data_IF_394830934227
#
_entry.id   IF_394830934227
#
_cell.length_a   1.000
_cell.length_b   1.000
_cell.length_c   1.000
_cell.angle_alpha   90.00
_cell.angle_beta   90.00
_cell.angle_gamma   90.00
#
_symmetry.space_group_name_H-M   'P 1'
#
loop_
_entity.id
_entity.type
_entity.pdbx_description
1 polymer ?
#
# COMPACT_ATOMS: atom_id res chain seq x y z
N UNK A 1 8.35 20.18 -0.93
CA UNK A 1 7.85 20.69 -2.27
C UNK A 1 6.96 19.69 -3.25
N UNK A 2 6.12 20.09 -3.96
CA UNK A 2 4.77 19.59 -3.70
C UNK A 2 4.69 18.61 -5.43
N UNK A 3 4.52 17.40 -5.86
CA UNK A 3 4.90 17.18 -6.56
C UNK A 3 4.06 18.05 -7.65
N UNK A 4 4.23 17.54 -9.27
CA UNK A 4 3.42 17.84 -10.09
C UNK A 4 2.35 17.04 -10.49
N UNK A 5 1.28 17.28 -10.74
CA UNK A 5 0.10 16.87 -11.32
C UNK A 5 0.58 15.35 -12.41
N UNK A 6 1.09 15.35 -13.44
CA UNK A 6 2.10 14.26 -14.24
C UNK A 6 3.05 13.63 -13.35
N UNK A 7 3.85 13.56 -11.88
CA UNK A 7 4.66 13.05 -11.47
C UNK A 7 3.88 12.45 -10.44
N UNK A 8 2.72 12.50 -10.64
CA UNK A 8 1.80 11.90 -8.85
C UNK A 8 1.14 10.64 -9.67
N UNK A 9 0.77 11.21 -11.44
CA UNK A 9 0.52 10.28 -12.21
C UNK A 9 1.32 9.02 -12.44
N UNK A 10 2.84 9.58 -13.05
CA UNK A 10 3.70 8.38 -12.98
C UNK A 10 3.53 7.32 -11.61
N UNK A 11 3.45 8.27 -10.74
CA UNK A 11 4.27 7.23 -9.09
C UNK A 11 2.68 6.22 -9.08
N UNK A 12 1.88 6.66 -9.56
CA UNK A 12 0.47 5.79 -9.23
C UNK A 12 1.03 4.51 -10.33
N UNK A 13 1.25 4.81 -11.83
CA UNK A 13 1.20 4.04 -12.89
C UNK A 13 2.79 3.06 -12.01
N UNK A 14 3.61 3.33 -11.39
CA UNK A 14 4.60 3.01 -11.27
C UNK A 14 4.18 1.56 -10.36
N UNK A 15 3.32 2.50 -9.25
CA UNK A 15 2.79 1.39 -8.10
C UNK A 15 1.86 0.62 -8.30
N UNK A 16 0.81 0.85 -9.16
CA UNK A 16 -0.24 0.11 -10.07
C UNK A 16 0.52 -1.20 -10.57
N UNK A 17 1.37 -0.91 -11.33
CA UNK A 17 2.10 -2.10 -12.36
C UNK A 17 2.72 -2.71 -11.46
N UNK A 18 3.87 -2.46 -10.50
CA UNK A 18 4.52 -3.24 -9.60
C UNK A 18 4.05 -4.07 -9.08
N UNK A 19 2.90 -3.50 -8.25
CA UNK A 19 2.18 -4.34 -7.26
C UNK A 19 1.60 -5.54 -8.31
N UNK A 20 1.17 -5.41 -9.49
CA UNK A 20 0.64 -6.34 -10.38
C UNK A 20 1.59 -7.76 -10.95
N UNK A 21 2.62 -6.73 -11.03
CA UNK A 21 3.74 -7.94 -11.82
C UNK A 21 5.36 -8.27 -11.36
N UNK A 22 5.30 -7.29 -10.23
CA UNK A 22 6.63 -7.52 -9.47
C UNK A 22 8.13 -6.97 -10.51
N UNK A 23 7.84 -6.71 -11.39
CA UNK A 23 8.66 -6.59 -12.97
C UNK A 23 8.91 -4.39 -12.33
N UNK A 24 10.40 -4.16 -12.81
CA UNK A 24 10.42 -3.09 -12.48
C UNK A 24 9.81 -2.52 -13.88
N UNK A 25 9.19 -1.03 -13.54
CA UNK A 25 8.29 -0.57 -14.74
C UNK A 25 9.32 0.44 -15.90
N UNK A 26 9.14 0.24 -17.03
CA UNK A 26 9.89 0.51 -18.01
C UNK A 26 9.17 2.10 -18.29
N UNK A 27 9.83 3.27 -18.83
CA UNK A 27 9.38 4.52 -18.93
C UNK A 27 8.11 4.73 -20.54
N UNK A 28 8.85 3.51 -21.24
CA UNK A 28 8.14 3.35 -22.58
C UNK A 28 6.09 3.16 -22.08
N UNK A 29 6.59 2.29 -21.30
CA UNK A 29 5.12 1.04 -20.76
C UNK A 29 4.09 2.27 -20.03
N UNK A 30 4.81 3.04 -19.13
CA UNK A 30 4.53 4.25 -18.11
C UNK A 30 4.01 5.43 -19.69
N UNK A 31 4.75 5.97 -20.50
CA UNK A 31 4.53 6.70 -21.47
C UNK A 31 3.08 6.44 -22.22
N UNK A 32 2.93 4.77 -22.67
CA UNK A 32 1.84 4.65 -22.60
C UNK A 32 -0.13 4.73 -22.27
N UNK A 33 0.41 4.43 -20.94
CA UNK A 33 -0.73 4.77 -19.77
C UNK A 33 -0.63 6.01 -19.39
N UNK A 34 -0.26 7.16 -19.57
CA UNK A 34 -0.34 8.16 -19.17
C UNK A 34 -1.81 8.88 -19.98
N UNK A 35 -2.42 9.26 -19.75
CA UNK A 35 -3.74 10.04 -20.46
C UNK A 35 -3.25 11.25 -21.40
N UNK A 36 -2.22 11.93 -21.29
CA UNK A 36 -1.37 12.73 -21.81
C UNK A 36 -0.44 12.21 -22.60
N UNK A 37 -0.62 12.65 -24.40
CA UNK A 37 0.65 12.49 -24.83
C UNK A 37 2.10 12.25 -24.53
N UNK A 38 2.96 12.00 -24.01
CA UNK A 38 4.34 12.33 -23.77
C UNK A 38 5.29 11.44 -23.98
N UNK A 39 6.60 11.61 -24.51
CA UNK A 39 7.43 11.22 -25.42
C UNK A 39 7.98 10.22 -23.68
N UNK A 40 8.48 9.29 -24.18
CA UNK A 40 9.39 8.50 -22.98
C UNK A 40 10.37 8.93 -22.70
N UNK A 41 11.04 9.76 -23.36
CA UNK A 41 12.41 10.88 -22.90
C UNK A 41 11.53 11.68 -21.91
N UNK A 42 10.57 12.24 -21.79
CA UNK A 42 9.98 13.21 -21.28
C UNK A 42 9.51 11.95 -19.99
N UNK A 43 9.45 11.56 -19.75
CA UNK A 43 8.91 10.23 -18.64
C UNK A 43 10.06 9.81 -18.05
N UNK A 44 11.11 9.33 -19.00
CA UNK A 44 12.63 9.14 -18.01
C UNK A 44 13.13 10.46 -17.29
N UNK A 45 12.94 11.29 -17.62
CA UNK A 45 13.14 12.78 -17.05
C UNK A 45 13.18 12.95 -15.38
N UNK A 46 11.24 12.71 -15.71
CA UNK A 46 10.47 12.76 -14.22
C UNK A 46 10.56 11.38 -13.23
N UNK A 47 10.93 10.43 -14.36
CA UNK A 47 11.29 9.24 -13.38
C UNK A 47 13.45 9.66 -12.31
N UNK A 48 13.84 9.99 -13.49
CA UNK A 48 14.81 10.54 -12.84
C UNK A 48 14.49 11.31 -11.26
N UNK A 49 14.34 12.39 -11.87
CA UNK A 49 13.71 13.45 -10.38
C UNK A 49 12.87 12.89 -9.29
N UNK A 50 12.16 11.77 -9.66
CA UNK A 50 10.96 10.96 -8.74
C UNK A 50 12.35 10.21 -8.08
N UNK A 51 13.38 9.54 -8.66
CA UNK A 51 14.63 9.05 -7.70
C UNK A 51 15.24 9.47 -6.90
N UNK A 52 15.83 10.69 -7.54
CA UNK A 52 16.35 11.89 -6.89
C UNK A 52 15.31 12.09 -5.48
N UNK A 53 14.32 12.41 -5.74
CA UNK A 53 13.21 12.89 -4.63
C UNK A 53 13.11 11.58 -3.57
N UNK A 54 13.87 10.35 -3.58
CA UNK A 54 13.68 8.68 -3.13
C UNK A 54 12.29 8.17 -3.05
N UNK A 55 11.70 8.79 -4.01
CA UNK A 55 10.51 7.94 -4.48
C UNK A 55 10.03 6.91 -5.12
N UNK A 56 11.50 6.84 -6.04
CA UNK A 56 11.61 5.25 -6.93
C UNK A 56 13.13 5.08 -6.27
N UNK A 57 12.97 4.23 -7.12
CA UNK A 57 14.32 2.83 -6.93
C UNK A 57 14.93 2.48 -8.39
N UNK A 58 16.00 2.27 -8.73
CA UNK A 58 16.26 1.58 -9.87
C UNK A 58 17.69 0.12 -9.43
N UNK A 59 16.63 -1.01 -9.67
CA UNK A 59 17.71 -1.94 -9.04
C UNK A 59 18.52 -2.21 -9.73
N UNK A 60 19.11 -2.01 -11.19
CA UNK A 60 19.77 -2.19 -12.19
C UNK A 60 19.57 -1.23 -13.11
N UNK A 61 21.35 -0.58 -13.53
CA UNK A 61 21.60 0.70 -14.41
C UNK A 61 20.30 0.19 -15.94
N UNK A 62 20.23 -0.82 -16.26
CA UNK A 62 19.18 -0.56 -17.70
C UNK A 62 17.88 -1.39 -16.87
N UNK A 63 17.44 -1.47 -15.79
CA UNK A 63 16.06 -1.53 -15.40
C UNK A 63 15.65 -0.30 -15.50
N UNK A 64 14.08 -0.74 -15.44
CA UNK A 64 13.28 0.08 -15.11
C UNK A 64 13.13 0.73 -13.61
N UNK A 65 11.96 1.31 -13.53
CA UNK A 65 11.89 1.96 -11.70
C UNK A 65 11.02 1.06 -10.86
N UNK A 66 11.55 0.88 -9.74
CA UNK A 66 10.50 0.03 -8.93
C UNK A 66 10.00 1.43 -7.48
N UNK A 67 8.73 1.25 -6.80
CA UNK A 67 8.65 2.61 -5.80
C UNK A 67 9.52 1.70 -4.60
N UNK A 68 10.22 2.80 -3.92
CA UNK A 68 10.64 2.62 -2.70
C UNK A 68 9.44 2.51 -1.67
N UNK A 69 9.77 2.92 -0.52
CA UNK A 69 9.30 2.86 1.04
C UNK A 69 8.33 4.14 1.11
N UNK A 70 9.47 5.59 1.17
CA UNK A 70 8.66 6.70 0.34
C UNK A 70 7.52 7.05 -0.33
N UNK A 71 7.71 5.90 -1.79
CA UNK A 71 6.82 5.84 -3.02
C UNK A 71 5.45 5.23 -2.41
N UNK A 72 5.51 4.29 -1.99
CA UNK A 72 4.34 3.53 -1.47
C UNK A 72 3.61 4.20 -0.19
N UNK A 73 4.30 5.16 0.37
CA UNK A 73 3.46 6.22 1.72
C UNK A 73 2.89 6.69 0.95
N UNK A 74 3.36 7.46 -0.10
CA UNK A 74 2.94 8.78 -1.14
C UNK A 74 1.73 7.90 -1.86
N UNK A 75 1.89 7.14 -2.18
CA UNK A 75 0.74 5.63 -3.20
C UNK A 75 -0.69 6.02 -2.10
N UNK A 76 -0.21 5.08 -0.72
CA UNK A 76 -1.70 5.17 0.35
C UNK A 76 -2.10 6.42 0.64
N UNK A 77 -1.34 7.83 0.97
CA UNK A 77 -2.21 8.37 1.54
C UNK A 77 -2.48 9.38 0.35
N UNK A 78 -1.79 9.19 -1.02
CA UNK A 78 -2.48 10.37 -1.72
C UNK A 78 -2.96 10.07 -3.06
N UNK A 79 -2.51 8.83 -3.76
CA UNK A 79 -2.78 8.50 -4.79
C UNK A 79 -4.15 7.46 -5.07
N UNK A 80 -3.65 6.51 -4.15
CA UNK A 80 -4.39 5.19 -4.09
C UNK A 80 -6.12 5.48 -4.32
N UNK A 81 -6.60 4.72 -5.38
CA UNK A 81 -7.88 4.86 -5.54
C UNK A 81 -8.84 4.51 -3.93
N UNK A 82 -9.97 5.32 -3.09
CA UNK A 82 -10.90 4.50 -2.03
C UNK A 82 -11.73 3.59 -2.84
N UNK A 83 -11.56 2.28 -2.83
CA UNK A 83 -13.06 2.10 -3.50
C UNK A 83 -13.89 1.85 -1.76
N UNK A 84 -14.80 2.42 -2.14
CA UNK A 84 -16.17 2.51 -0.86
C UNK A 84 -16.19 0.93 -0.74
N UNK A 85 -16.72 0.67 0.68
CA UNK A 85 -17.04 -0.56 1.34
C UNK A 85 -18.07 -0.76 0.20
N UNK A 86 -18.49 -1.73 -0.38
CA UNK A 86 -19.87 -3.00 -0.82
C UNK A 86 -21.06 -2.62 0.33
N UNK A 87 -21.96 -2.80 -0.04
CA UNK A 87 -23.15 -2.18 1.32
C UNK A 87 -23.19 -4.07 2.02
N UNK A 88 -22.89 -4.96 1.23
CA UNK A 88 -22.56 -6.54 2.40
C UNK A 88 -21.59 -6.22 2.92
N UNK A 89 -20.03 -5.74 2.72
CA UNK A 89 -19.11 -5.48 3.78
C UNK A 89 -19.28 -4.77 4.85
N UNK A 90 -19.93 -3.59 4.37
CA UNK A 90 -20.54 -2.70 5.55
C UNK A 90 -21.24 -3.35 6.67
N UNK A 91 -22.55 -4.36 6.26
CA UNK A 91 -23.50 -4.92 6.66
C UNK A 91 -22.60 -5.98 7.79
N UNK A 92 -21.51 -7.07 6.96
CA UNK A 92 -21.00 -7.41 7.74
C UNK A 92 -20.07 -7.36 8.67
N UNK A 93 -19.31 -6.20 8.53
CA UNK A 93 -18.86 -4.93 9.75
C UNK A 93 -19.63 -4.49 10.54
N UNK A 94 -20.42 -4.18 10.50
CA UNK A 94 -22.15 -4.07 11.60
C UNK A 94 -22.42 -4.72 12.19
N UNK A 95 -22.91 -5.53 12.02
CA UNK A 95 -23.27 -7.53 12.39
C UNK A 95 -22.20 -7.42 13.66
N UNK A 96 -20.82 -7.31 13.18
CA UNK A 96 -19.52 -7.99 13.93
C UNK A 96 -19.47 -7.36 14.91
N UNK A 97 -19.34 -5.75 14.54
CA UNK A 97 -19.04 -4.73 15.80
C UNK A 97 -20.42 -4.44 16.84
N UNK A 98 -21.62 -4.76 16.36
CA UNK A 98 -22.86 -4.57 17.05
C UNK A 98 -22.60 -5.98 18.17
N UNK A 99 -21.99 -6.66 18.62
CA UNK A 99 -21.68 -7.42 19.49
C UNK A 99 -21.22 -7.10 20.56
N UNK A 100 -22.10 -6.94 21.68
CA UNK A 100 -21.91 -6.63 23.43
C UNK A 100 -20.71 -6.77 23.51
N UNK A 101 -19.27 -6.35 23.79
CA UNK A 101 -18.37 -6.78 24.08
C UNK A 101 -17.97 -6.25 25.43
N UNK A 102 -17.82 -6.98 26.58
CA UNK A 102 -17.52 -6.96 27.69
C UNK A 102 -15.92 -6.17 28.11
N UNK A 103 -15.19 -6.50 27.38
CA UNK A 103 -13.86 -5.85 27.59
C UNK A 103 -13.36 -5.61 26.15
N UNK A 104 -12.17 -4.09 26.43
CA UNK A 104 -11.59 -3.44 25.24
C UNK A 104 -10.49 -4.78 24.80
N UNK A 105 -10.39 -5.62 24.87
CA UNK A 105 -9.23 -6.79 24.31
C UNK A 105 -10.46 -7.74 23.26
N UNK A 106 -11.66 -7.76 24.13
CA UNK A 106 -12.32 -8.80 22.79
C UNK A 106 -12.79 -7.97 21.68
N UNK A 107 -12.88 -6.20 21.72
CA UNK A 107 -13.05 -5.14 20.44
C UNK A 107 -11.83 -5.26 19.75
N UNK A 108 -10.80 -5.21 20.34
CA UNK A 108 -9.25 -5.19 19.52
C UNK A 108 -9.22 -7.06 18.49
N UNK A 109 -9.37 -8.23 19.44
CA UNK A 109 -9.24 -9.31 18.59
C UNK A 109 -10.13 -9.27 17.90
N UNK A 110 -11.47 -9.01 17.68
CA UNK A 110 -12.51 -8.85 16.94
C UNK A 110 -12.47 -7.91 15.61
N UNK A 111 -12.00 -6.56 15.98
CA UNK A 111 -11.30 -5.71 14.82
C UNK A 111 -9.97 -6.24 14.07
N UNK A 112 -8.88 -7.04 14.43
CA UNK A 112 -7.92 -7.73 13.71
C UNK A 112 -8.40 -8.88 13.03
N UNK A 113 -9.41 -9.63 13.73
CA UNK A 113 -9.93 -10.98 12.85
C UNK A 113 -10.63 -10.90 11.66
N UNK A 114 -11.27 -9.68 11.87
CA UNK A 114 -12.32 -8.97 10.60
C UNK A 114 -11.32 -8.70 9.64
N UNK A 115 -10.24 -7.30 10.11
CA UNK A 115 -9.09 -7.20 8.97
C UNK A 115 -8.77 -8.28 8.73
N UNK A 116 -8.33 -9.25 9.42
CA UNK A 116 -7.11 -10.33 8.42
C UNK A 116 -8.46 -11.17 7.47
N UNK A 117 -9.65 -11.42 7.92
CA UNK A 117 -10.77 -11.65 7.13
C UNK A 117 -11.08 -11.50 5.41
N UNK A 118 -10.72 -9.85 5.83
CA UNK A 118 -10.91 -9.04 4.29
C UNK A 118 -9.65 -9.28 3.03
N UNK A 119 -8.67 -8.78 4.34
CA UNK A 119 -7.11 -8.42 3.46
C UNK A 119 -6.45 -10.07 2.79
N UNK A 120 -7.27 -11.05 4.09
CA UNK A 120 -6.36 -11.75 2.77
C UNK A 120 -5.00 -12.60 3.84
N UNK A 121 -4.88 -11.90 5.06
CA UNK A 121 -3.05 -11.77 5.32
C UNK A 121 -3.56 -11.57 7.19
N UNK A 122 -2.62 -12.26 7.67
CA UNK A 122 -2.82 -12.64 8.76
C UNK A 122 -2.37 -10.74 9.35
N UNK A 123 -3.33 -10.75 10.48
CA UNK A 123 -3.03 -9.35 11.14
C UNK A 123 -2.70 -9.25 12.45
N UNK A 124 -2.05 -8.43 12.68
CA UNK A 124 -1.30 -8.52 14.67
C UNK A 124 -2.08 -7.13 14.84
N UNK A 125 -2.93 -7.18 16.02
CA UNK A 125 -3.38 -6.10 17.21
C UNK A 125 -2.45 -6.06 18.25
N UNK A 126 -1.87 -4.41 18.58
CA UNK A 126 -1.37 -4.18 19.83
C UNK A 126 -2.17 -3.33 20.45
N UNK A 127 -2.42 -4.02 21.84
CA UNK A 127 -2.95 -2.68 22.68
C UNK A 127 -1.92 -2.24 23.35
N UNK A 128 -1.79 -1.02 23.06
CA UNK A 128 -0.83 -0.26 24.15
C UNK A 128 -1.48 -0.18 25.34
N UNK A 129 -1.45 -1.05 26.39
CA UNK A 129 -1.66 -0.84 27.72
C UNK A 129 -0.18 0.19 28.06
N UNK A 130 -0.55 1.03 28.66
CA UNK A 130 0.90 1.50 29.48
C UNK A 130 1.20 1.13 30.82
N UNK A 131 1.50 -0.36 31.11
CA UNK A 131 2.10 -1.29 31.68
C UNK A 131 3.27 -2.11 30.37
N UNK A 132 4.58 -1.44 30.28
CA UNK A 132 5.29 -2.16 29.25
C UNK A 132 5.09 -3.29 28.94
N UNK A 133 4.39 -4.34 28.25
CA UNK A 133 5.06 -5.33 27.71
C UNK A 133 5.60 -5.17 26.61
N UNK A 134 6.74 -5.57 26.63
CA UNK A 134 7.48 -5.77 25.60
C UNK A 134 7.66 -7.08 24.71
N UNK A 135 7.21 -7.66 23.53
CA UNK A 135 7.27 -8.48 22.79
C UNK A 135 8.54 -8.81 22.87
N UNK A 136 8.81 -9.93 22.71
CA UNK A 136 10.80 -10.28 23.04
C UNK A 136 10.86 -11.51 21.80
N UNK A 137 9.84 -12.34 21.21
CA UNK A 137 9.73 -12.75 20.20
C UNK A 137 8.09 -13.43 19.83
N UNK A 138 8.33 -14.03 18.58
CA UNK A 138 7.34 -14.49 17.92
C UNK A 138 7.86 -15.92 17.17
N UNK A 139 6.82 -16.96 17.43
CA UNK A 139 7.11 -18.02 16.90
C UNK A 139 5.83 -18.46 15.50
N UNK A 140 5.98 -19.37 14.66
CA UNK A 140 4.94 -19.55 13.46
C UNK A 140 4.77 -21.11 13.98
N UNK A 141 4.24 -21.42 14.34
CA UNK A 141 3.90 -23.30 14.65
C UNK A 141 2.84 -23.54 13.05
N UNK A 142 3.43 -23.83 12.32
CA UNK A 142 1.98 -24.77 11.55
C UNK A 142 1.56 -26.14 12.52
N UNK A 143 0.00 -26.00 12.46
CA UNK A 143 -1.42 -26.64 13.18
C UNK A 143 -1.24 -27.47 11.93
N UNK A 144 -1.01 -29.08 11.80
CA UNK A 144 -1.53 -29.81 10.70
C UNK A 144 -2.92 -30.40 10.82
#
# INVERSE_FOLDING_TARGET
MALSRRKKQIMKIVVDSYINTAEPVGSKAIADQLPEKVSSATVRKDLADLSDMGYLEQPHTSAGRIPSAKGYRLYVNELMDRKPLSAEEEASINTALAKPLQQVEQVIDQAGQMVSSFVGYPTYTVADHRTAATVQRFELIAVE
#
